data_IF_069199914376
#
_entry.id   IF_069199914376
#
_cell.length_a   1.000
_cell.length_b   1.000
_cell.length_c   1.000
_cell.angle_alpha   90.00
_cell.angle_beta   90.00
_cell.angle_gamma   90.00
#
_symmetry.space_group_name_H-M   'P 1'
#
loop_
_entity.id
_entity.type
_entity.pdbx_description
1 polymer ?
#
# COMPACT_ATOMS: atom_id res chain seq x y z
N UNK A 1 19.19 20.44 20.56
CA UNK A 1 17.89 20.08 20.91
C UNK A 1 17.44 20.09 19.08
N UNK A 2 16.92 19.17 18.47
CA UNK A 2 16.28 19.23 17.21
C UNK A 2 14.72 19.48 17.05
N UNK A 3 15.13 20.74 16.51
CA UNK A 3 13.32 20.73 16.63
C UNK A 3 12.53 19.96 16.00
N UNK A 4 11.89 19.44 16.04
CA UNK A 4 10.90 18.29 15.06
C UNK A 4 10.14 18.96 14.65
N UNK A 5 9.76 19.97 13.46
CA UNK A 5 8.66 20.14 12.77
C UNK A 5 8.09 19.35 13.08
N UNK A 6 6.84 19.04 12.94
CA UNK A 6 5.70 17.79 12.76
C UNK A 6 5.32 18.11 11.05
N UNK A 7 5.28 17.42 10.52
CA UNK A 7 4.67 17.02 9.12
C UNK A 7 3.41 18.19 9.17
N UNK A 8 4.20 19.23 8.09
CA UNK A 8 2.56 20.31 7.76
C UNK A 8 1.69 19.21 7.82
N UNK A 9 0.46 19.37 8.13
CA UNK A 9 -1.08 18.64 7.67
C UNK A 9 -1.27 19.50 6.56
N UNK A 10 -1.00 19.21 5.66
CA UNK A 10 -1.54 19.87 4.33
C UNK A 10 -2.85 19.64 4.18
N UNK A 11 -3.62 20.27 4.26
CA UNK A 11 -5.28 20.35 4.35
C UNK A 11 -5.70 20.35 2.78
N UNK A 12 -6.66 19.51 2.06
CA UNK A 12 -6.66 19.68 0.46
C UNK A 12 -7.51 21.44 0.32
N UNK A 13 -7.68 21.43 -0.68
CA UNK A 13 -8.67 22.56 -0.93
C UNK A 13 -9.28 22.66 -0.29
N UNK A 14 -10.56 22.03 0.05
CA UNK A 14 -11.08 21.85 0.98
C UNK A 14 -11.93 22.23 2.62
N UNK A 15 -10.37 21.59 2.86
CA UNK A 15 -10.39 21.16 4.39
C UNK A 15 -10.90 19.71 4.59
N UNK A 16 -10.94 18.88 3.40
CA UNK A 16 -10.79 17.61 3.27
C UNK A 16 -9.41 16.77 3.37
N UNK A 17 -9.36 15.80 4.60
CA UNK A 17 -7.94 15.23 4.71
C UNK A 17 -8.45 13.69 4.61
N UNK A 18 -7.83 13.16 3.32
CA UNK A 18 -8.55 12.52 2.11
C UNK A 18 -7.02 11.39 2.61
N UNK A 19 -7.70 10.10 2.99
CA UNK A 19 -6.62 8.92 3.39
C UNK A 19 -6.79 7.78 2.14
N UNK A 20 -6.27 6.60 1.91
CA UNK A 20 -6.28 5.28 1.63
C UNK A 20 -6.10 4.54 3.09
N UNK A 21 -7.19 3.35 3.00
CA UNK A 21 -7.14 2.35 3.80
C UNK A 21 -7.16 1.50 3.60
N UNK A 22 -6.57 -0.21 3.99
CA UNK A 22 -6.55 -1.31 3.81
C UNK A 22 -7.76 -1.63 4.49
N UNK A 23 -8.96 -2.83 4.19
CA UNK A 23 -9.95 -2.88 5.48
C UNK A 23 -10.06 -4.28 5.37
N UNK A 24 -9.21 -5.07 4.56
CA UNK A 24 -8.97 -6.71 4.77
C UNK A 24 -7.48 -6.81 5.43
N UNK A 25 -7.00 -7.72 6.01
CA UNK A 25 -5.86 -8.15 6.25
C UNK A 25 -5.29 -9.44 5.45
N UNK A 26 -3.89 -9.64 4.84
CA UNK A 26 -3.72 -10.40 4.20
C UNK A 26 -3.74 -11.74 5.16
N UNK A 27 -4.03 -12.89 4.21
CA UNK A 27 -3.71 -14.12 4.47
C UNK A 27 -1.78 -14.22 4.41
N UNK A 28 -1.52 -14.86 6.20
CA UNK A 28 0.16 -14.83 6.13
C UNK A 28 -0.19 -16.54 6.38
N UNK A 29 1.17 -17.27 6.61
CA UNK A 29 2.30 -16.96 5.43
C UNK A 29 2.39 -16.63 3.81
N UNK A 30 2.97 -15.74 3.27
CA UNK A 30 3.27 -15.64 1.92
C UNK A 30 4.31 -16.29 1.09
N UNK A 31 3.99 -16.48 0.02
CA UNK A 31 5.49 -17.09 -0.87
C UNK A 31 5.64 -16.73 -1.93
N UNK A 32 6.67 -16.34 -2.66
CA UNK A 32 6.86 -16.26 -4.20
C UNK A 32 5.94 -17.43 -5.11
N UNK A 33 5.59 -16.58 -5.88
CA UNK A 33 4.70 -17.24 -6.91
C UNK A 33 3.29 -17.91 -6.28
N UNK A 34 3.01 -17.54 -5.28
CA UNK A 34 1.58 -17.64 -4.66
C UNK A 34 0.89 -16.43 -4.81
N UNK A 35 -0.68 -16.58 -4.62
CA UNK A 35 -1.67 -15.66 -4.92
C UNK A 35 -1.46 -14.96 -3.56
N UNK A 36 -1.65 -13.13 -3.39
CA UNK A 36 -1.80 -12.73 -2.15
C UNK A 36 -3.34 -12.67 -1.80
N UNK A 37 -4.01 -13.45 -1.01
CA UNK A 37 -5.35 -13.40 -0.61
C UNK A 37 -5.21 -12.46 0.91
N UNK A 38 -6.52 -12.20 1.00
CA UNK A 38 -6.94 -11.89 2.57
C UNK A 38 -7.37 -13.16 3.38
N UNK A 39 -7.09 -12.92 4.69
CA UNK A 39 -7.93 -13.68 5.70
C UNK A 39 -8.87 -13.99 5.15
N UNK A 40 -9.13 -15.56 5.54
CA UNK A 40 -10.31 -16.41 5.17
C UNK A 40 -10.70 -16.68 3.75
N UNK A 41 -10.12 -15.95 3.47
CA UNK A 41 -9.99 -16.04 1.53
C UNK A 41 -10.82 -15.05 0.95
N UNK A 42 -11.00 -13.89 1.79
CA UNK A 42 -12.04 -12.64 1.68
C UNK A 42 -11.45 -11.68 0.50
N UNK A 43 -11.53 -10.83 -0.08
CA UNK A 43 -11.20 -10.14 -0.99
C UNK A 43 -10.10 -9.06 -0.30
N UNK A 44 -8.91 -8.22 -0.73
CA UNK A 44 -8.54 -7.41 -0.29
C UNK A 44 -9.03 -6.02 -0.77
N UNK A 45 -9.50 -5.08 0.30
CA UNK A 45 -10.90 -3.92 -0.04
C UNK A 45 -9.27 -2.70 0.52
N UNK A 46 -9.70 -1.59 -0.26
CA UNK A 46 -8.82 -0.63 -0.10
C UNK A 46 -10.59 0.61 -0.33
N UNK A 47 -10.30 1.63 0.80
CA UNK A 47 -11.20 2.40 0.52
C UNK A 47 -10.54 4.03 0.78
N UNK A 48 -11.15 5.00 0.17
CA UNK A 48 -11.02 6.58 0.34
C UNK A 48 -11.56 6.72 1.54
N UNK A 49 -10.87 7.73 2.47
CA UNK A 49 -11.63 8.14 3.52
C UNK A 49 -11.49 9.44 4.11
N UNK A 50 -12.78 10.39 4.12
CA UNK A 50 -12.16 11.84 4.97
C UNK A 50 -11.76 10.99 6.70
N UNK A 51 -10.48 11.35 7.00
CA UNK A 51 -10.54 11.38 8.07
C UNK A 51 -10.41 12.24 9.08
N UNK A 52 -11.22 13.05 9.24
CA UNK A 52 -12.32 13.87 9.54
C UNK A 52 -13.62 13.61 10.34
N UNK A 53 -13.94 12.72 9.30
CA UNK A 53 -15.52 11.95 9.33
C UNK A 53 -14.87 10.46 9.98
N UNK A 54 -14.06 9.81 9.31
CA UNK A 54 -13.86 8.22 9.26
C UNK A 54 -15.10 7.93 8.32
N UNK A 55 -15.75 8.74 7.41
CA UNK A 55 -16.28 8.05 6.50
C UNK A 55 -16.00 7.75 5.41
N UNK A 56 -16.32 6.70 4.55
CA UNK A 56 -16.38 6.82 3.06
C UNK A 56 -16.57 7.77 1.78
N UNK A 57 -15.33 8.14 1.40
CA UNK A 57 -16.15 9.07 0.50
C UNK A 57 -16.04 8.47 -1.20
N UNK A 58 -17.63 8.50 -0.99
CA UNK A 58 -18.65 7.99 -2.17
C UNK A 58 -18.89 8.77 -3.49
N UNK A 59 -18.59 10.38 -3.58
CA UNK A 59 -18.55 10.88 -4.55
C UNK A 59 -17.48 11.52 -5.14
N UNK A 60 -17.08 12.17 -6.33
CA UNK A 60 -16.53 13.42 -6.48
C UNK A 60 -15.28 12.58 -7.26
N UNK A 61 -14.39 13.53 -8.02
CA UNK A 61 -13.42 12.49 -9.05
C UNK A 61 -12.03 11.59 -8.51
N UNK A 62 -12.11 11.74 -6.86
CA UNK A 62 -11.37 10.99 -5.93
C UNK A 62 -11.87 9.40 -5.65
N UNK A 63 -13.16 9.75 -5.80
CA UNK A 63 -14.32 8.32 -5.25
C UNK A 63 -13.68 7.47 -6.67
N UNK A 64 -13.18 8.12 -7.31
CA UNK A 64 -12.93 7.14 -8.63
C UNK A 64 -11.37 7.04 -9.10
N UNK A 65 -10.85 7.20 -8.44
CA UNK A 65 -9.36 7.54 -8.52
C UNK A 65 -8.68 6.29 -9.15
N UNK A 66 -7.91 6.23 -9.54
CA UNK A 66 -6.90 4.99 -10.26
C UNK A 66 -5.55 5.08 -9.01
N UNK A 67 -5.44 3.82 -8.48
CA UNK A 67 -4.34 3.84 -7.58
C UNK A 67 -3.36 2.49 -8.29
N UNK A 68 -1.93 3.11 -6.99
CA UNK A 68 -0.81 1.96 -7.81
C UNK A 68 -0.81 0.80 -6.53
N UNK A 69 -0.69 -0.23 -7.26
CA UNK A 69 0.24 -0.91 -5.88
C UNK A 69 1.53 -1.19 -5.67
N UNK A 70 2.40 -1.22 -4.46
CA UNK A 70 3.52 -0.73 -4.31
C UNK A 70 3.96 -1.84 -3.37
N UNK A 71 5.42 -2.40 -3.49
CA UNK A 71 5.48 -2.98 -1.88
C UNK A 71 6.79 -1.33 -1.56
N UNK A 72 6.75 -1.55 0.09
CA UNK A 72 7.33 -1.41 0.83
C UNK A 72 8.38 -1.60 1.27
N UNK A 73 9.56 -1.19 1.76
CA UNK A 73 10.49 -1.65 3.30
C UNK A 73 9.21 -2.27 4.50
N UNK A 74 9.96 -3.13 4.98
CA UNK A 74 9.37 -3.66 6.06
C UNK A 74 9.01 -3.14 7.23
N UNK A 75 10.22 -1.90 7.44
CA UNK A 75 11.16 -1.19 8.65
C UNK A 75 10.40 0.51 8.43
N UNK A 76 9.42 0.36 7.67
CA UNK A 76 8.91 1.31 7.47
C UNK A 76 7.39 1.76 8.88
N UNK A 77 7.62 1.77 9.66
CA UNK A 77 7.55 1.33 10.91
C UNK A 77 7.22 3.03 11.90
N UNK A 78 6.17 3.45 10.61
CA UNK A 78 5.29 4.44 10.90
C UNK A 78 3.64 3.92 11.81
N UNK A 79 4.03 4.45 13.04
CA UNK A 79 2.14 3.58 13.45
C UNK A 79 1.30 4.72 13.01
N UNK A 80 -0.26 4.06 13.05
CA UNK A 80 -1.03 4.38 12.23
C UNK A 80 -1.31 5.98 12.31
N UNK A 81 -0.81 6.79 13.56
CA UNK A 81 -1.03 7.90 14.39
C UNK A 81 0.56 8.78 13.89
N UNK A 82 1.39 8.03 13.92
CA UNK A 82 2.65 9.18 12.69
C UNK A 82 2.25 9.22 11.85
N UNK A 83 2.32 10.61 11.46
CA UNK A 83 1.99 11.19 9.97
C UNK A 83 3.46 11.03 9.30
N UNK A 84 3.39 10.65 7.89
CA UNK A 84 4.62 10.93 7.16
C UNK A 84 4.11 11.58 5.82
N UNK A 85 5.36 12.31 5.59
CA UNK A 85 5.40 12.86 3.87
C UNK A 85 5.35 12.10 2.89
N UNK A 86 5.12 12.77 2.33
CA UNK A 86 5.01 11.89 0.36
C UNK A 86 6.65 11.86 -0.03
N UNK A 87 7.33 12.03 0.33
CA UNK A 87 8.96 12.04 -0.19
C UNK A 87 9.33 10.97 0.67
N UNK A 88 9.11 10.92 1.95
CA UNK A 88 9.37 10.02 3.39
C UNK A 88 8.17 8.42 2.42
N UNK A 89 7.06 8.65 2.42
CA UNK A 89 6.66 7.04 1.41
C UNK A 89 7.66 6.83 0.04
N UNK A 90 7.40 7.93 -0.42
CA UNK A 90 7.88 7.46 -1.78
C UNK A 90 9.76 6.88 -1.42
N UNK A 91 10.45 7.52 -0.63
CA UNK A 91 11.63 6.46 -0.28
C UNK A 91 12.02 5.03 0.29
N UNK A 92 10.81 4.65 0.62
CA UNK A 92 10.61 3.29 1.30
C UNK A 92 9.80 2.59 0.35
N UNK A 93 9.50 3.03 -1.03
CA UNK A 93 9.34 1.90 -2.52
C UNK A 93 10.26 0.77 -2.87
N UNK A 94 10.10 0.02 -2.16
CA UNK A 94 11.60 -1.43 -2.87
C UNK A 94 11.19 -1.67 -4.28
N UNK A 95 12.21 -1.36 -5.43
CA UNK A 95 12.26 -1.64 -6.63
C UNK A 95 12.91 -3.02 -6.32
N UNK A 96 12.78 -3.73 -7.95
CA UNK A 96 13.13 -4.84 -7.73
C UNK A 96 15.07 -4.81 -8.32
N UNK A 97 15.50 -6.03 -7.80
CA UNK A 97 17.02 -6.25 -8.01
C UNK A 97 17.22 -6.55 -9.05
N UNK A 98 18.25 -6.13 -9.63
CA UNK A 98 18.68 -5.89 -11.16
C UNK A 98 18.94 -6.82 -11.84
N UNK A 99 18.55 -6.96 -12.65
CA UNK A 99 18.14 -8.22 -13.65
C UNK A 99 17.09 -9.09 -13.29
N UNK A 100 15.74 -8.81 -12.53
CA UNK A 100 15.04 -9.27 -11.92
C UNK A 100 13.54 -9.37 -12.63
N UNK A 101 12.68 -10.18 -12.88
CA UNK A 101 11.38 -9.22 -12.85
C UNK A 101 10.80 -8.19 -12.20
N UNK A 102 9.64 -8.03 -12.08
CA UNK A 102 9.22 -6.74 -11.41
C UNK A 102 8.83 -7.41 -9.97
N UNK A 103 8.79 -7.22 -9.03
CA UNK A 103 8.74 -7.24 -7.28
C UNK A 103 7.22 -8.21 -7.16
N UNK A 104 5.87 -7.51 -7.63
CA UNK A 104 4.98 -7.77 -8.09
C UNK A 104 4.29 -8.23 -9.40
N UNK A 105 3.52 -9.02 -9.84
CA UNK A 105 2.64 -9.56 -10.96
C UNK A 105 1.35 -9.50 -10.43
N UNK A 106 0.80 -9.43 -11.73
CA UNK A 106 -0.51 -9.38 -11.76
C UNK A 106 -1.35 -7.82 -11.96
N UNK A 107 -2.49 -7.91 -11.12
CA UNK A 107 -3.25 -6.49 -11.19
C UNK A 107 -2.81 -5.32 -10.02
N UNK A 108 -1.50 -4.43 -10.67
CA UNK A 108 -0.99 -4.13 -9.74
C UNK A 108 -1.47 -2.21 -9.80
N UNK A 109 -3.13 -2.20 -10.35
CA UNK A 109 -3.62 -0.99 -10.21
C UNK A 109 -4.83 -1.44 -10.54
N UNK A 110 -5.37 -0.33 -9.35
CA UNK A 110 -6.82 -0.55 -8.94
C UNK A 110 -8.01 0.77 -9.10
N UNK A 111 -8.56 0.52 -9.75
CA UNK A 111 -9.68 1.81 -9.87
C UNK A 111 -10.90 1.41 -8.82
N UNK A 112 -11.14 2.74 -7.70
CA UNK A 112 -11.81 3.06 -6.81
C UNK A 112 -13.43 3.27 -7.37
N UNK A 113 -14.53 2.87 -7.09
CA UNK A 113 -15.63 2.92 -7.35
C UNK A 113 -16.40 3.28 -6.47
N UNK A 114 -17.24 4.54 -5.85
CA UNK A 114 -17.91 5.04 -4.72
C UNK A 114 -16.62 4.86 -3.68
N UNK A 115 -15.67 5.09 -3.95
CA UNK A 115 -14.37 5.14 -2.90
C UNK A 115 -14.09 3.99 -2.43
N UNK A 116 -14.47 2.65 -3.29
CA UNK A 116 -13.96 1.19 -2.75
C UNK A 116 -13.13 0.57 -4.04
N UNK A 117 -11.84 0.00 -3.53
CA UNK A 117 -10.99 -0.84 -4.43
C UNK A 117 -11.13 -2.27 -4.16
N UNK A 118 -11.14 -2.80 -5.27
CA UNK A 118 -10.80 -4.03 -4.25
C UNK A 118 -9.47 -5.05 -5.67
N UNK A 119 -8.42 -5.00 -4.87
CA UNK A 119 -7.35 -5.92 -5.39
C UNK A 119 -7.60 -7.22 -6.03
N UNK A 120 -7.00 -7.20 -7.44
CA UNK A 120 -7.26 -8.50 -8.16
C UNK A 120 -6.37 -9.39 -7.98
N UNK A 121 -5.56 -10.04 -8.66
CA UNK A 121 -4.75 -10.78 -8.51
C UNK A 121 -3.35 -10.50 -8.35
N UNK A 122 -2.66 -10.83 -7.48
CA UNK A 122 -1.32 -10.20 -6.92
C UNK A 122 -0.63 -11.16 -6.14
N UNK A 123 1.24 -11.24 -7.10
CA UNK A 123 1.65 -12.74 -6.83
C UNK A 123 3.16 -11.96 -6.53
N UNK A 124 4.13 -12.16 -5.50
CA UNK A 124 5.54 -11.48 -5.63
C UNK A 124 5.93 -12.53 -6.19
N UNK A 125 7.25 -12.29 -6.94
CA UNK A 125 8.25 -12.75 -7.81
C UNK A 125 9.78 -12.91 -7.06
N UNK A 126 9.55 -12.26 -5.89
CA UNK A 126 11.08 -12.52 -5.13
C UNK A 126 10.67 -12.20 -3.48
N UNK A 127 11.13 -13.08 -2.66
CA UNK A 127 11.06 -13.42 -1.64
C UNK A 127 11.89 -12.12 -0.70
N UNK A 128 11.48 -12.17 0.50
CA UNK A 128 11.79 -10.89 1.21
C UNK A 128 13.07 -10.96 1.51
N UNK A 129 13.92 -12.18 1.51
CA UNK A 129 14.96 -11.94 2.66
C UNK A 129 16.43 -11.26 2.30
N UNK A 130 16.23 -10.83 1.01
CA UNK A 130 17.33 -10.01 0.49
C UNK A 130 17.02 -8.70 0.97
N UNK A 131 16.37 -7.95 1.51
CA UNK A 131 16.10 -6.63 2.04
C UNK A 131 16.65 -6.77 3.56
N UNK A 132 17.15 -5.46 3.53
CA UNK A 132 17.70 -5.17 5.38
C UNK A 132 16.70 -5.78 6.23
N UNK A 133 15.60 -5.46 6.25
CA UNK A 133 14.18 -5.62 7.16
C UNK A 133 13.53 -7.06 7.49
N UNK A 134 13.88 -8.21 6.29
CA UNK A 134 13.66 -9.01 5.69
C UNK A 134 11.83 -9.01 5.47
N UNK A 135 11.16 -8.07 5.34
CA UNK A 135 10.11 -7.81 5.23
C UNK A 135 9.59 -6.92 4.38
N UNK A 136 8.46 -7.16 3.59
CA UNK A 136 7.72 -6.41 2.68
C UNK A 136 6.71 -5.78 3.71
N UNK A 137 5.91 -4.56 3.22
CA UNK A 137 4.87 -3.83 3.56
C UNK A 137 3.96 -4.30 2.21
N UNK A 138 2.66 -3.97 1.67
CA UNK A 138 1.84 -3.98 0.74
C UNK A 138 1.74 -2.06 0.88
N UNK A 139 1.55 -1.15 -0.19
CA UNK A 139 1.46 0.05 -0.22
C UNK A 139 0.41 0.72 -1.24
N UNK A 140 -0.60 1.53 -1.40
CA UNK A 140 -1.09 2.09 -2.30
C UNK A 140 -1.48 3.97 -2.20
N UNK A 141 -1.24 4.33 -3.13
CA UNK A 141 -1.09 5.49 -3.64
C UNK A 141 -1.76 5.73 -5.20
N UNK A 142 -2.39 6.86 -5.22
CA UNK A 142 -3.16 7.92 -5.91
C UNK A 142 -1.91 7.34 -7.28
N UNK A 143 -2.33 7.39 -8.75
CA UNK A 143 -1.88 6.75 -9.90
C UNK A 143 -1.38 8.27 -10.42
N UNK A 144 -0.14 8.36 -10.92
CA UNK A 144 -0.37 9.87 -11.27
C UNK A 144 -0.95 10.04 -12.59
N UNK A 145 -1.27 11.49 -12.52
CA UNK A 145 -2.12 12.32 -13.81
C UNK A 145 -3.85 11.92 -12.87
N UNK A 146 -4.13 11.31 -11.88
CA UNK A 146 -5.32 11.07 -10.87
C UNK A 146 -5.17 12.28 -9.40
N UNK A 147 -6.22 12.89 -9.48
CA UNK A 147 -6.32 13.84 -8.52
C UNK A 147 -5.64 14.74 -8.19
N UNK A 148 -4.69 15.36 -9.54
CA UNK A 148 -4.22 16.48 -8.91
C UNK A 148 -4.14 17.78 -8.08
N UNK A 149 -3.54 18.47 -7.52
CA UNK A 149 -3.80 19.18 -6.38
C UNK A 149 -4.81 19.13 -5.17
N UNK A 150 -4.89 17.56 -5.22
CA UNK A 150 -5.63 16.52 -4.15
C UNK A 150 -4.74 16.09 -3.51
N UNK A 151 -4.30 16.34 -1.95
CA UNK A 151 -3.58 15.80 -1.17
C UNK A 151 -4.47 14.16 -0.49
N UNK A 152 -3.99 12.75 -1.05
CA UNK A 152 -4.99 12.17 -0.51
C UNK A 152 -3.44 11.28 0.19
N UNK A 153 -3.96 11.19 1.28
CA UNK A 153 -2.67 9.49 1.82
C UNK A 153 -2.65 8.80 1.62
N UNK A 154 -1.28 7.66 1.25
CA UNK A 154 -1.04 6.76 0.80
C UNK A 154 -1.53 6.33 2.03
N UNK A 155 -1.68 4.80 1.38
CA UNK A 155 -2.14 3.55 2.83
C UNK A 155 -0.88 2.13 2.72
N UNK A 156 -0.65 1.53 3.51
CA UNK A 156 0.22 0.41 4.05
C UNK A 156 -0.53 -0.41 4.89
N UNK A 157 -0.02 -1.80 4.10
CA UNK A 157 0.26 -2.69 5.53
C UNK A 157 0.26 -2.86 6.92
N UNK A 158 0.12 -3.75 7.02
CA UNK A 158 1.52 -4.37 8.32
C UNK A 158 2.24 -5.18 7.86
N UNK A 159 3.50 -5.25 8.30
CA UNK A 159 5.17 -5.75 7.88
C UNK A 159 4.59 -7.35 7.42
N UNK A 160 5.09 -7.95 6.85
CA UNK A 160 4.98 -9.65 6.31
C UNK A 160 6.12 -10.02 5.71
N UNK A 161 6.81 -11.23 6.16
CA UNK A 161 7.56 -12.07 5.44
C UNK A 161 7.19 -12.50 4.02
N UNK A 162 7.83 -12.54 3.16
CA UNK A 162 7.20 -13.11 1.74
C UNK A 162 8.22 -14.58 1.79
N UNK A 163 8.36 -16.01 1.67
CA UNK A 163 9.44 -16.93 1.53
C UNK A 163 9.53 -17.55 -0.01
N UNK A 164 10.62 -18.01 0.11
CA UNK A 164 10.48 -19.03 -1.39
C UNK A 164 9.40 -19.70 -1.41
N UNK A 165 8.81 -19.70 -2.22
CA UNK A 165 8.55 -21.18 -2.69
C UNK A 165 9.08 -22.45 -3.64
N UNK A 166 10.11 -21.91 -3.70
CA UNK A 166 11.61 -23.41 -3.94
C UNK A 166 12.35 -24.05 -2.43
N UNK A 167 11.52 -23.69 -1.73
CA UNK A 167 12.46 -24.30 -0.72
C UNK A 167 11.07 -25.35 0.28
N UNK A 168 10.10 -25.92 -0.16
CA UNK A 168 9.54 -27.14 -0.06
C UNK A 168 10.11 -28.18 -1.03
N UNK A 169 11.32 -28.98 -0.66
CA UNK A 169 11.78 -30.16 -0.92
C UNK A 169 10.75 -31.41 -0.51
N UNK A 170 9.67 -31.58 -1.55
CA UNK A 170 8.90 -32.58 -1.85
C UNK A 170 10.06 -33.75 -0.77
N UNK A 171 8.76 -34.20 0.41
CA UNK A 171 9.97 -35.51 0.93
C UNK A 171 9.32 -36.54 -0.17
#
# INVERSE_FOLDING_TARGET
MLNRTSPKRIEGPNGSNLQLQFRSRLALPLFTGGKVEGEQGAAIHVVLLDANTGHVVTSGPESFAKLDVLVLEGDFNKEKDEDWTEEEFESHIVKEREGKRPLLNGDIHVTLKEGVGTIGELIFTDNSSWIRSRKFRLGMRVSSGFCEGIRIKEAKTEAFTVKDHRGECMF
#
